data_IF_239111331609
#
_entry.id   IF_239111331609
#
_cell.length_a   1.000
_cell.length_b   1.000
_cell.length_c   1.000
_cell.angle_alpha   90.00
_cell.angle_beta   90.00
_cell.angle_gamma   90.00
#
_symmetry.space_group_name_H-M   'P 1'
#
loop_
_entity.id
_entity.type
_entity.pdbx_description
1 polymer ?
#
# COMPACT_ATOMS: atom_id res chain seq x y z
N UNK A 1 50.81 -37.40 -12.77
CA UNK A 1 49.97 -36.40 -13.37
C UNK A 1 49.48 -35.61 -12.39
N UNK A 2 50.26 -34.50 -12.83
CA UNK A 2 49.75 -32.79 -12.08
C UNK A 2 48.62 -32.48 -12.31
N UNK A 3 48.24 -32.31 -11.92
CA UNK A 3 46.87 -31.54 -12.52
C UNK A 3 47.18 -29.95 -12.07
N UNK A 4 47.17 -28.71 -12.78
CA UNK A 4 47.63 -27.34 -12.73
C UNK A 4 46.24 -26.92 -12.42
N UNK A 5 46.55 -26.01 -11.81
CA UNK A 5 45.00 -25.19 -11.03
C UNK A 5 45.55 -23.87 -11.96
N UNK A 6 44.59 -23.16 -12.80
CA UNK A 6 44.90 -21.59 -13.15
C UNK A 6 44.16 -20.55 -12.37
N UNK A 7 44.91 -20.09 -11.87
CA UNK A 7 44.22 -18.99 -10.80
C UNK A 7 44.25 -17.66 -11.70
N UNK A 8 43.23 -17.18 -12.52
CA UNK A 8 43.33 -15.79 -12.66
C UNK A 8 43.00 -14.36 -11.84
N UNK A 9 43.95 -14.35 -11.69
CA UNK A 9 44.33 -12.71 -11.19
C UNK A 9 43.71 -11.32 -12.01
N UNK A 10 42.69 -10.86 -11.28
CA UNK A 10 41.76 -9.77 -11.90
C UNK A 10 42.78 -8.67 -10.90
N UNK A 11 43.68 -7.82 -12.17
CA UNK A 11 44.38 -6.72 -11.38
C UNK A 11 43.00 -5.34 -11.81
N UNK A 12 42.58 -4.81 -10.39
CA UNK A 12 42.14 -3.82 -10.31
C UNK A 12 43.13 -2.27 -10.41
N UNK A 13 42.85 -1.49 -11.25
CA UNK A 13 43.62 -0.55 -12.28
C UNK A 13 42.56 0.70 -11.48
N UNK A 14 43.44 0.69 -10.14
CA UNK A 14 42.72 2.40 -9.52
C UNK A 14 43.66 3.80 -10.24
N UNK A 15 42.40 4.10 -10.74
CA UNK A 15 42.72 5.25 -11.31
C UNK A 15 42.74 6.73 -10.68
N UNK A 16 44.18 6.80 -10.14
CA UNK A 16 44.44 7.95 -9.40
C UNK A 16 44.21 9.13 -10.39
N UNK A 17 43.32 10.04 -9.66
CA UNK A 17 43.23 11.66 -10.15
C UNK A 17 44.53 12.70 -9.66
N UNK A 18 45.15 12.30 -10.22
CA UNK A 18 46.62 13.81 -10.31
C UNK A 18 45.76 15.16 -10.41
N UNK A 19 45.82 15.88 -9.31
CA UNK A 19 45.96 17.33 -9.48
C UNK A 19 46.78 18.34 -10.61
N UNK A 20 46.07 18.60 -11.42
CA UNK A 20 46.80 19.77 -12.54
C UNK A 20 46.04 21.06 -12.44
N UNK A 21 46.36 21.68 -11.24
CA UNK A 21 46.51 23.15 -11.33
C UNK A 21 47.90 23.67 -12.47
N UNK A 22 47.15 24.24 -13.52
CA UNK A 22 47.84 25.54 -14.18
C UNK A 22 46.63 25.48 -15.27
N UNK A 23 46.67 27.32 -15.19
CA UNK A 23 46.07 28.04 -16.50
C UNK A 23 44.74 29.11 -15.97
N UNK A 24 45.46 29.62 -15.92
CA UNK A 24 44.36 31.31 -15.36
C UNK A 24 44.38 31.58 -16.72
N UNK A 25 43.14 31.68 -16.93
CA UNK A 25 42.25 31.76 -18.70
C UNK A 25 42.09 33.28 -17.88
N UNK A 26 42.41 34.73 -18.41
CA UNK A 26 41.55 35.68 -17.96
C UNK A 26 40.44 35.94 -19.41
N UNK A 27 38.76 35.14 -19.02
CA UNK A 27 38.31 36.07 -19.41
C UNK A 27 37.34 36.85 -18.67
N UNK A 28 36.99 37.75 -18.92
CA UNK A 28 36.19 38.87 -18.22
C UNK A 28 34.77 37.99 -17.54
N UNK A 29 34.91 38.42 -16.39
CA UNK A 29 33.25 37.97 -15.83
C UNK A 29 32.44 38.74 -16.77
N UNK A 30 31.02 37.78 -17.20
CA UNK A 30 29.88 37.87 -17.54
C UNK A 30 29.22 37.62 -16.12
N UNK A 31 28.68 38.88 -15.81
CA UNK A 31 27.22 38.82 -14.58
C UNK A 31 26.83 37.76 -15.07
N UNK A 32 26.53 36.89 -13.65
CA UNK A 32 25.31 35.59 -14.49
C UNK A 32 24.33 36.38 -14.53
N UNK A 33 23.64 36.03 -15.72
CA UNK A 33 21.98 36.52 -15.93
C UNK A 33 21.16 36.24 -14.75
N UNK A 34 20.24 37.77 -14.09
CA UNK A 34 19.40 37.35 -13.34
C UNK A 34 18.81 36.18 -13.61
N UNK A 35 18.82 35.02 -12.58
CA UNK A 35 18.07 33.98 -12.29
C UNK A 35 16.42 34.91 -12.94
N UNK A 36 15.32 35.14 -13.90
CA UNK A 36 14.23 35.06 -13.65
C UNK A 36 13.08 33.96 -12.84
N UNK A 37 12.98 34.25 -11.54
CA UNK A 37 12.28 33.22 -10.93
C UNK A 37 11.37 32.89 -11.54
N UNK A 38 11.12 31.46 -11.64
CA UNK A 38 10.15 30.67 -12.62
C UNK A 38 8.61 31.21 -11.86
N UNK A 39 7.39 31.31 -12.23
CA UNK A 39 6.50 32.17 -12.11
C UNK A 39 5.82 31.23 -11.08
N UNK A 40 5.88 31.50 -9.97
CA UNK A 40 5.25 30.76 -8.76
C UNK A 40 3.84 30.73 -9.27
N UNK A 41 4.08 28.77 -9.42
CA UNK A 41 2.15 28.73 -9.85
C UNK A 41 1.50 28.45 -8.70
N UNK A 42 0.41 29.07 -8.32
CA UNK A 42 -0.46 29.18 -7.05
C UNK A 42 -0.86 28.09 -6.91
N UNK A 43 -0.14 27.23 -5.73
CA UNK A 43 -0.63 25.71 -5.13
C UNK A 43 -1.93 26.14 -4.42
N UNK A 44 -2.66 25.55 -5.06
CA UNK A 44 -4.06 25.69 -4.62
C UNK A 44 -4.52 25.56 -2.86
N UNK A 45 -4.85 26.44 -2.31
CA UNK A 45 -5.00 25.87 -0.87
C UNK A 45 -5.56 24.61 -0.38
N UNK A 46 -4.76 23.89 0.88
CA UNK A 46 -5.56 22.76 0.85
C UNK A 46 -6.78 22.48 1.47
N UNK A 47 -7.85 22.17 0.58
CA UNK A 47 -8.99 21.89 1.51
C UNK A 47 -9.48 20.88 1.79
N UNK A 48 -10.51 20.38 3.40
CA UNK A 48 -10.52 19.07 3.52
C UNK A 48 -11.33 18.04 2.45
N UNK A 49 -11.45 17.40 1.95
CA UNK A 49 -11.77 16.78 0.69
C UNK A 49 -13.12 15.66 1.40
N UNK A 50 -13.88 15.83 2.07
CA UNK A 50 -15.01 16.00 2.58
C UNK A 50 -15.99 15.34 1.64
N UNK A 51 -16.80 14.34 1.60
CA UNK A 51 -17.69 13.46 0.76
C UNK A 51 -18.61 14.44 -0.29
N UNK A 52 -18.95 15.12 0.17
CA UNK A 52 -19.99 16.75 0.09
C UNK A 52 -19.13 17.49 -1.06
N UNK A 53 -17.87 17.23 -1.38
CA UNK A 53 -16.94 18.14 -2.64
C UNK A 53 -16.93 16.80 -3.45
N UNK A 54 -16.90 15.52 -3.59
CA UNK A 54 -17.23 14.71 -4.40
C UNK A 54 -18.62 14.34 -5.13
N UNK A 55 -18.29 13.56 -6.56
CA UNK A 55 -19.11 14.00 -7.33
C UNK A 55 -19.34 12.33 -7.62
N UNK A 56 -20.89 12.22 -7.04
CA UNK A 56 -21.67 10.95 -6.82
C UNK A 56 -21.72 10.36 -8.30
N UNK A 57 -21.07 9.74 -9.01
CA UNK A 57 -21.06 9.29 -10.05
C UNK A 57 -21.19 7.82 -10.41
N UNK A 58 -22.33 7.32 -9.39
CA UNK A 58 -22.90 5.55 -8.98
C UNK A 58 -23.62 5.26 -10.26
N UNK A 59 -24.12 6.15 -11.02
CA UNK A 59 -25.00 6.44 -11.94
C UNK A 59 -24.21 5.84 -13.40
N UNK A 60 -22.95 5.76 -13.69
CA UNK A 60 -22.65 6.08 -15.01
C UNK A 60 -21.46 4.84 -14.51
N UNK A 61 -21.47 3.47 -13.89
CA UNK A 61 -21.56 1.78 -13.82
C UNK A 61 -22.54 1.29 -13.53
N UNK A 62 -23.80 2.08 -13.93
CA UNK A 62 -24.63 0.88 -14.04
C UNK A 62 -25.99 0.75 -13.04
N UNK A 63 -25.99 -0.50 -12.55
CA UNK A 63 -27.01 -0.69 -11.40
C UNK A 63 -26.42 -0.93 -10.63
N UNK A 64 -26.28 -0.51 -9.58
CA UNK A 64 -25.43 -0.60 -8.10
C UNK A 64 -26.50 -1.16 -7.37
N UNK A 65 -26.21 -1.83 -6.43
CA UNK A 65 -27.08 -2.21 -4.95
C UNK A 65 -27.45 -0.89 -4.22
N UNK A 66 -27.94 -1.17 -3.43
CA UNK A 66 -28.40 0.40 -2.89
C UNK A 66 -27.67 1.09 -1.71
N UNK A 67 -26.82 -0.32 -1.35
CA UNK A 67 -26.17 -0.27 -0.37
C UNK A 67 -24.51 0.21 -0.69
N UNK A 68 -24.10 0.23 -2.38
CA UNK A 68 -22.98 0.96 -2.84
C UNK A 68 -23.45 1.97 -3.26
N UNK A 69 -22.39 3.51 -3.22
CA UNK A 69 -21.99 4.44 -3.86
C UNK A 69 -21.05 4.20 -4.37
N UNK A 70 -20.82 5.41 -5.47
CA UNK A 70 -19.26 5.66 -6.35
C UNK A 70 -18.82 6.79 -6.48
N UNK A 71 -18.10 7.65 -5.72
CA UNK A 71 -17.52 9.29 -5.99
C UNK A 71 -16.46 8.67 -7.11
N UNK A 72 -16.45 10.19 -7.39
CA UNK A 72 -14.91 10.76 -8.24
C UNK A 72 -14.56 11.85 -7.48
N UNK A 73 -13.19 11.98 -6.92
CA UNK A 73 -12.90 12.96 -6.15
C UNK A 73 -13.08 14.57 -7.11
N UNK A 74 -12.61 15.59 -6.29
CA UNK A 74 -12.46 16.79 -6.44
C UNK A 74 -11.37 17.06 -7.29
N UNK A 75 -10.91 17.60 -8.39
CA UNK A 75 -9.49 18.30 -9.17
C UNK A 75 -8.54 17.96 -8.49
N UNK A 76 -8.30 18.30 -6.91
CA UNK A 76 -7.55 18.80 -5.85
C UNK A 76 -7.60 18.20 -4.52
N UNK A 77 -6.59 16.86 -4.39
CA UNK A 77 -6.86 16.56 -2.92
C UNK A 77 -5.06 16.67 -2.22
N UNK A 78 -5.36 17.01 -1.22
CA UNK A 78 -3.60 17.41 -0.60
C UNK A 78 -2.91 18.49 -1.11
N UNK A 79 -3.97 19.67 -1.97
CA UNK A 79 -3.18 20.45 -2.76
C UNK A 79 -2.39 19.64 -4.08
N UNK A 80 -2.95 18.86 -4.40
CA UNK A 80 -2.33 17.94 -5.85
C UNK A 80 -3.70 17.43 -6.44
N UNK A 81 -2.94 18.26 -7.82
CA UNK A 81 -3.92 17.45 -9.09
C UNK A 81 -4.28 16.17 -8.81
N UNK A 82 -5.48 15.48 -9.18
CA UNK A 82 -5.74 14.11 -8.39
C UNK A 82 -6.51 13.77 -9.17
N UNK A 83 -7.19 12.56 -9.90
CA UNK A 83 -7.79 11.66 -9.99
C UNK A 83 -8.30 10.37 -9.26
N UNK A 84 -8.93 10.38 -8.56
CA UNK A 84 -9.06 9.42 -7.38
C UNK A 84 -11.17 9.24 -7.44
N UNK A 85 -11.18 7.93 -7.02
CA UNK A 85 -12.24 6.99 -6.89
C UNK A 85 -12.41 6.69 -5.11
N UNK A 86 -13.55 6.89 -5.13
CA UNK A 86 -13.95 5.81 -3.68
C UNK A 86 -15.46 5.14 -3.96
N UNK A 87 -15.65 4.17 -3.38
CA UNK A 87 -16.82 3.41 -3.17
C UNK A 87 -17.25 3.11 -1.77
N UNK A 88 -18.61 3.61 -0.99
CA UNK A 88 -18.79 3.62 0.00
C UNK A 88 -19.91 2.37 -0.08
N UNK A 89 -19.55 1.64 0.71
CA UNK A 89 -20.54 0.37 1.17
C UNK A 89 -21.34 0.23 2.35
N UNK A 90 -22.30 0.23 2.55
CA UNK A 90 -23.02 0.49 3.90
C UNK A 90 -23.43 -1.00 4.54
N UNK A 91 -22.01 -1.27 5.57
CA UNK A 91 -21.62 -2.89 6.14
C UNK A 91 -22.80 -3.40 6.78
N UNK A 92 -24.15 -2.71 7.15
CA UNK A 92 -25.14 -3.36 7.52
C UNK A 92 -25.88 -3.98 6.51
N UNK A 93 -25.73 -3.58 5.42
CA UNK A 93 -26.35 -4.23 4.12
C UNK A 93 -25.63 -4.85 3.14
N UNK A 94 -24.26 -4.62 2.96
CA UNK A 94 -22.94 -5.20 2.40
C UNK A 94 -22.35 -6.29 3.20
N UNK A 95 -21.76 -6.94 2.28
CA UNK A 95 -20.46 -8.01 2.73
C UNK A 95 -19.48 -7.84 2.24
N UNK A 96 -18.15 -7.76 2.63
CA UNK A 96 -17.28 -8.12 1.79
C UNK A 96 -16.15 -9.37 1.63
N UNK A 97 -15.99 -9.57 1.27
CA UNK A 97 -14.76 -11.22 0.73
C UNK A 97 -13.64 -10.98 0.50
N UNK A 98 -12.92 -11.38 0.55
CA UNK A 98 -11.37 -11.68 0.02
C UNK A 98 -10.68 -12.72 -0.95
N UNK A 99 -10.54 -12.29 -2.35
CA UNK A 99 -9.79 -13.35 -2.76
C UNK A 99 -8.31 -13.53 -2.65
N UNK A 100 -7.80 -14.14 -2.11
CA UNK A 100 -5.93 -14.82 -2.23
C UNK A 100 -5.61 -15.84 -3.26
N UNK A 101 -4.35 -16.12 -3.51
CA UNK A 101 -3.47 -16.85 -3.22
C UNK A 101 -3.52 -17.72 -2.01
N UNK A 102 -3.42 -18.84 -2.20
CA UNK A 102 -3.61 -19.77 -0.47
C UNK A 102 -1.83 -19.86 -0.19
N UNK A 103 -1.36 -19.34 0.57
CA UNK A 103 0.02 -20.06 1.36
C UNK A 103 -0.01 -19.44 2.68
N UNK A 104 -0.46 -20.33 3.60
CA UNK A 104 -0.82 -20.11 5.06
C UNK A 104 0.77 -20.63 5.50
N UNK A 105 1.48 -21.89 4.78
CA UNK A 105 2.94 -21.80 5.63
C UNK A 105 3.56 -21.10 5.04
N UNK A 106 3.34 -20.22 4.42
CA UNK A 106 4.81 -18.58 3.45
C UNK A 106 5.55 -19.67 3.43
N UNK A 107 5.49 -20.78 2.37
CA UNK A 107 6.81 -21.47 1.84
C UNK A 107 6.46 -21.09 -0.06
N UNK A 108 5.64 -20.02 -0.54
CA UNK A 108 4.79 -20.03 -1.59
C UNK A 108 4.29 -21.41 -2.55
N UNK A 109 3.35 -20.57 -3.21
CA UNK A 109 2.24 -21.41 -3.83
C UNK A 109 2.59 -21.92 -5.58
N UNK A 110 1.74 -22.55 -6.03
CA UNK A 110 2.02 -22.99 -7.70
C UNK A 110 0.92 -21.88 -8.07
N UNK A 111 -0.43 -21.38 -7.09
CA UNK A 111 -1.17 -20.42 -7.63
C UNK A 111 -1.54 -19.28 -8.57
N UNK A 112 -1.69 -19.37 -9.47
CA UNK A 112 -1.48 -17.71 -9.83
C UNK A 112 -1.92 -16.68 -9.41
N UNK A 113 -1.03 -15.98 -9.63
CA UNK A 113 -1.74 -14.21 -9.43
C UNK A 113 -3.10 -14.17 -10.92
N UNK A 114 -3.95 -13.18 -10.08
CA UNK A 114 -5.16 -12.94 -11.08
C UNK A 114 -5.10 -11.29 -11.23
N UNK A 115 -6.19 -11.10 -12.28
CA UNK A 115 -6.49 -9.61 -12.25
C UNK A 115 -7.68 -9.69 -11.78
N UNK A 116 -8.15 -7.48 -11.19
CA UNK A 116 -9.24 -7.46 -10.93
C UNK A 116 -10.54 -8.44 -11.47
N UNK A 117 -10.12 -8.31 -12.76
CA UNK A 117 -11.50 -8.43 -14.00
C UNK A 117 -11.13 -9.74 -13.75
N UNK A 118 -10.38 -10.39 -13.57
CA UNK A 118 -10.59 -12.02 -13.44
C UNK A 118 -11.32 -12.41 -12.39
N UNK A 119 -11.19 -11.89 -11.14
CA UNK A 119 -12.23 -12.17 -9.77
C UNK A 119 -13.12 -11.66 -10.46
N UNK A 120 -13.61 -10.85 -11.26
CA UNK A 120 -15.04 -10.01 -10.88
C UNK A 120 -15.56 -11.04 -11.64
N UNK A 121 -15.07 -11.96 -12.66
CA UNK A 121 -15.86 -12.67 -13.77
C UNK A 121 -15.75 -14.02 -12.59
N UNK A 122 -15.60 -14.07 -11.44
CA UNK A 122 -16.24 -15.28 -10.98
C UNK A 122 -17.23 -15.05 -9.99
N UNK A 123 -17.80 -13.71 -10.02
CA UNK A 123 -18.82 -13.48 -8.63
C UNK A 123 -20.07 -12.47 -8.94
N UNK A 124 -19.50 -11.57 -10.79
CA UNK A 124 -19.94 -10.10 -10.87
C UNK A 124 -20.14 -9.42 -9.75
N UNK A 125 -19.09 -8.94 -8.70
CA UNK A 125 -18.67 -8.37 -7.29
C UNK A 125 -19.30 -6.77 -7.74
N UNK A 126 -20.53 -5.91 -7.17
CA UNK A 126 -20.76 -5.10 -7.42
C UNK A 126 -19.11 -4.09 -7.65
N UNK A 127 -17.90 -4.06 -6.69
CA UNK A 127 -17.06 -3.60 -6.37
C UNK A 127 -15.53 -4.79 -6.05
N UNK A 128 -14.79 -4.36 -6.72
CA UNK A 128 -14.00 -5.45 -6.77
C UNK A 128 -12.55 -4.69 -6.65
N UNK A 129 -11.52 -4.34 -5.77
CA UNK A 129 -9.88 -3.94 -5.61
C UNK A 129 -8.98 -4.78 -6.15
N UNK A 130 -7.74 -4.06 -6.01
CA UNK A 130 -6.66 -5.31 -5.54
C UNK A 130 -6.17 -4.42 -4.08
N UNK A 131 -5.54 -5.57 -3.59
CA UNK A 131 -5.32 -5.57 -2.00
C UNK A 131 -4.21 -5.97 -1.90
N UNK A 132 -3.32 -6.90 -0.65
CA UNK A 132 -2.39 -6.67 -0.17
C UNK A 132 -1.08 -7.01 -1.01
N UNK A 133 -0.03 -6.92 -0.69
CA UNK A 133 1.28 -7.10 -1.14
C UNK A 133 1.41 -8.54 -1.33
N UNK A 134 2.37 -9.06 -2.45
CA UNK A 134 2.36 -9.90 -3.38
C UNK A 134 4.13 -9.92 -4.06
N UNK A 135 4.44 -10.95 -3.82
CA UNK A 135 6.06 -11.14 -5.08
C UNK A 135 6.55 -12.86 -5.54
N UNK A 136 6.85 -12.27 -6.71
CA UNK A 136 6.83 -14.47 -7.20
C UNK A 136 8.79 -14.15 -6.76
N UNK A 137 9.35 -15.37 -6.68
CA UNK A 137 10.60 -15.82 -6.36
C UNK A 137 10.73 -17.61 -6.69
N UNK A 138 11.92 -17.78 -7.47
CA UNK A 138 12.25 -19.59 -7.56
C UNK A 138 11.04 -20.29 -8.35
N UNK A 139 10.23 -19.62 -9.02
CA UNK A 139 8.93 -19.79 -9.79
C UNK A 139 7.69 -20.36 -9.14
N UNK A 140 7.79 -19.75 -7.99
CA UNK A 140 6.14 -19.74 -6.93
C UNK A 140 6.18 -18.69 -6.70
N UNK A 141 4.92 -18.19 -6.33
CA UNK A 141 4.07 -16.77 -5.78
C UNK A 141 3.81 -16.86 -4.43
N UNK A 142 3.78 -15.77 -4.03
CA UNK A 142 3.62 -15.63 -2.41
C UNK A 142 2.67 -14.24 -2.16
N UNK A 143 2.36 -14.57 -1.20
CA UNK A 143 1.43 -13.65 -0.47
C UNK A 143 2.49 -12.77 0.40
N UNK A 144 2.91 -11.51 0.87
CA UNK A 144 3.07 -10.88 1.79
C UNK A 144 2.28 -10.05 2.58
N UNK A 145 0.97 -10.27 2.60
CA UNK A 145 -0.32 -9.75 3.24
C UNK A 145 -0.80 -10.84 4.20
N UNK A 146 -1.93 -10.34 5.03
CA UNK A 146 -2.76 -11.67 5.67
C UNK A 146 -3.81 -11.50 4.79
N UNK A 147 -4.56 -12.30 4.57
CA UNK A 147 -5.87 -12.57 3.83
C UNK A 147 -6.31 -13.66 4.77
N UNK A 148 -7.59 -13.14 5.38
CA UNK A 148 -8.27 -14.14 6.14
C UNK A 148 -10.29 -13.93 5.33
N UNK A 149 -10.84 -15.21 5.18
CA UNK A 149 -12.09 -15.57 4.75
C UNK A 149 -12.53 -16.52 5.47
N UNK A 150 -13.81 -15.83 5.75
CA UNK A 150 -15.00 -17.12 6.86
C UNK A 150 -14.21 -17.97 8.00
N UNK A 151 -13.09 -17.11 8.59
CA UNK A 151 -12.36 -17.26 9.91
C UNK A 151 -11.11 -18.11 9.22
N UNK A 152 -11.10 -18.46 7.81
CA UNK A 152 -9.96 -18.90 7.96
C UNK A 152 -8.73 -18.40 7.07
N UNK A 153 -7.38 -18.63 7.52
CA UNK A 153 -6.09 -17.92 6.97
C UNK A 153 -5.78 -18.58 5.18
N UNK A 154 -6.19 -17.67 4.72
CA UNK A 154 -5.56 -18.19 3.25
C UNK A 154 -4.13 -17.47 3.22
N UNK A 155 -3.61 -16.46 3.73
CA UNK A 155 -2.08 -16.35 3.98
C UNK A 155 -1.79 -15.27 5.12
N UNK A 156 -0.60 -15.01 5.51
CA UNK A 156 0.33 -14.27 6.56
C UNK A 156 0.55 -12.80 6.36
N UNK A 157 0.54 -12.05 6.84
CA UNK A 157 1.52 -10.55 6.83
C UNK A 157 3.35 -11.12 7.30
N UNK A 158 3.70 -10.91 6.16
CA UNK A 158 5.31 -11.30 6.26
C UNK A 158 6.11 -10.38 7.28
N UNK A 159 6.73 -11.32 8.47
CA UNK A 159 6.48 -10.89 9.67
C UNK A 159 8.31 -11.02 10.01
N UNK A 160 9.28 -11.00 8.97
CA UNK A 160 10.45 -10.18 8.84
C UNK A 160 10.79 -9.13 7.64
N UNK A 161 12.02 -8.62 7.52
CA UNK A 161 12.52 -7.37 6.95
C UNK A 161 14.17 -8.14 6.92
N UNK A 162 14.73 -7.20 5.81
CA UNK A 162 16.11 -6.96 6.18
C UNK A 162 16.68 -5.82 4.48
N UNK A 163 17.83 -5.41 5.05
CA UNK A 163 18.21 -4.76 3.73
C UNK A 163 19.68 -5.30 3.43
N UNK A 164 20.42 -6.15 4.01
CA UNK A 164 21.38 -6.71 4.26
C UNK A 164 21.90 -8.41 4.23
N UNK A 165 20.46 -8.86 4.31
CA UNK A 165 20.60 -10.41 4.74
C UNK A 165 21.00 -10.94 5.71
N UNK A 166 21.91 -10.02 6.75
CA UNK A 166 22.65 -10.44 8.15
C UNK A 166 21.62 -9.77 9.19
N UNK A 167 20.92 -8.69 9.70
CA UNK A 167 20.29 -8.33 10.37
C UNK A 167 18.93 -8.01 9.98
N UNK A 168 18.19 -9.05 11.26
CA UNK A 168 16.83 -9.75 10.73
C UNK A 168 15.86 -8.80 11.52
N UNK A 169 14.87 -7.84 11.33
CA UNK A 169 13.90 -7.37 11.53
C UNK A 169 12.38 -8.34 11.74
N UNK A 170 11.73 -7.85 13.18
CA UNK A 170 10.81 -8.14 12.82
C UNK A 170 9.52 -7.88 12.84
N UNK A 171 8.65 -7.19 11.96
CA UNK A 171 7.88 -6.00 11.97
C UNK A 171 6.83 -6.76 12.61
N UNK A 172 5.84 -6.22 13.16
CA UNK A 172 3.91 -6.11 12.89
C UNK A 172 3.79 -5.55 12.07
N UNK A 173 2.82 -5.78 10.73
CA UNK A 173 2.17 -5.63 9.67
C UNK A 173 0.75 -5.00 10.29
N UNK A 174 0.20 -3.70 9.51
CA UNK A 174 -1.30 -3.53 9.49
C UNK A 174 -2.13 -4.81 9.02
N UNK A 175 -3.08 -4.89 9.38
CA UNK A 175 -4.07 -5.44 9.06
C UNK A 175 -5.96 -4.33 9.44
N UNK A 176 -6.60 -4.53 8.18
CA UNK A 176 -8.11 -4.24 8.58
C UNK A 176 -8.79 -6.18 8.71
N UNK A 177 -9.56 -5.85 10.30
CA UNK A 177 -9.97 -7.11 10.17
C UNK A 177 -11.77 -6.89 10.67
N UNK A 178 -12.18 -7.29 10.62
CA UNK A 178 -13.95 -7.44 10.83
C UNK A 178 -13.94 -9.23 12.05
N UNK A 179 -14.50 -8.59 13.10
CA UNK A 179 -14.49 -10.01 14.17
C UNK A 179 -15.93 -10.56 13.85
N UNK A 180 -16.03 -11.75 14.35
CA UNK A 180 -16.95 -12.97 14.71
C UNK A 180 -18.45 -12.21 14.60
N UNK A 181 -18.50 -10.76 15.59
CA UNK A 181 -19.31 -10.37 15.96
C UNK A 181 -19.84 -9.18 14.90
N UNK A 182 -18.88 -8.63 13.89
CA UNK A 182 -19.25 -7.64 12.95
C UNK A 182 -18.19 -6.33 13.06
N UNK A 183 -17.97 -5.93 13.81
CA UNK A 183 -17.10 -4.90 14.46
C UNK A 183 -15.65 -4.85 13.31
N UNK A 184 -14.91 -3.68 13.15
CA UNK A 184 -14.12 -3.39 12.39
C UNK A 184 -12.83 -3.20 13.63
N UNK A 185 -11.31 -3.12 12.92
CA UNK A 185 -10.59 -2.90 13.65
C UNK A 185 -9.30 -2.41 12.93
N UNK A 186 -8.46 -1.68 12.91
CA UNK A 186 -7.51 -1.91 12.32
C UNK A 186 -6.04 -1.96 13.39
N UNK A 187 -5.51 -2.73 12.73
CA UNK A 187 -4.49 -3.30 14.24
C UNK A 187 -3.47 -4.22 13.34
N UNK A 188 -1.89 -4.28 14.07
CA UNK A 188 -1.07 -4.39 13.73
C UNK A 188 -0.99 -6.24 13.61
N UNK A 189 -0.41 -6.93 13.17
CA UNK A 189 -0.39 -8.34 13.28
C UNK A 189 0.96 -8.83 13.20
N UNK A 190 1.59 -10.31 13.80
CA UNK A 190 2.95 -10.98 13.80
C UNK A 190 2.64 -12.57 13.64
N UNK A 191 2.91 -13.19 13.47
CA UNK A 191 2.82 -14.75 13.06
C UNK A 191 4.34 -15.00 13.61
N UNK A 192 4.35 -15.50 14.58
CA UNK A 192 5.57 -16.65 15.09
C UNK A 192 5.16 -18.31 14.73
N UNK A 193 6.20 -18.68 15.01
CA UNK A 193 6.13 -20.32 14.78
C UNK A 193 4.64 -20.92 14.92
N UNK A 194 4.52 -20.53 16.10
CA UNK A 194 3.18 -21.39 16.79
C UNK A 194 1.72 -20.96 16.71
N UNK A 195 2.04 -19.55 17.28
CA UNK A 195 0.73 -18.61 17.36
C UNK A 195 0.72 -17.32 16.11
N UNK A 196 -0.18 -16.61 16.37
CA UNK A 196 -0.60 -15.87 15.50
C UNK A 196 -1.65 -14.85 16.39
N UNK A 197 -0.27 -13.56 16.21
CA UNK A 197 -1.18 -12.52 17.34
C UNK A 197 -1.66 -10.81 16.62
N UNK A 198 -2.49 -10.36 17.15
CA UNK A 198 -2.70 -8.92 16.87
C UNK A 198 -2.42 -7.85 18.24
N UNK A 199 -2.01 -6.56 18.02
CA UNK A 199 -1.88 -5.45 18.58
C UNK A 199 -1.98 -4.30 18.59
N UNK A 200 -2.78 -3.52 19.74
CA UNK A 200 -2.82 -2.30 19.49
C UNK A 200 -1.83 -1.56 19.34
N UNK A 201 -0.69 -1.26 19.26
CA UNK A 201 0.84 -0.64 18.36
C UNK A 201 1.51 -1.75 17.44
N UNK A 202 2.19 -1.14 16.80
CA UNK A 202 3.36 -1.72 16.68
C UNK A 202 4.43 -2.12 16.82
N UNK A 203 5.24 -3.13 17.25
CA UNK A 203 6.33 -3.02 17.10
C UNK A 203 7.49 -1.92 16.88
N UNK A 204 8.59 -1.31 17.84
CA UNK A 204 9.10 -0.27 17.12
C UNK A 204 10.32 -0.59 16.87
N UNK A 205 10.23 -0.77 15.46
CA UNK A 205 11.79 -0.83 14.61
C UNK A 205 11.83 0.81 13.60
N UNK A 206 12.91 0.60 13.56
CA UNK A 206 13.70 1.59 12.76
C UNK A 206 14.47 1.15 11.27
N UNK A 207 14.64 1.79 10.82
CA UNK A 207 16.22 0.82 9.95
C UNK A 207 17.50 1.30 10.27
N UNK A 208 18.57 0.91 10.24
CA UNK A 208 19.59 1.67 11.33
C UNK A 208 19.68 1.42 12.73
N UNK A 209 18.31 0.62 13.20
CA UNK A 209 18.48 0.70 14.64
C UNK A 209 18.96 -0.28 14.76
N UNK A 210 18.76 -1.32 16.63
CA UNK A 210 18.89 -2.68 16.74
C UNK A 210 17.31 -2.75 16.61
N UNK A 211 17.30 -4.19 15.98
CA UNK A 211 15.64 -4.65 15.74
C UNK A 211 14.99 -5.06 16.62
N UNK A 212 13.85 -4.29 17.12
CA UNK A 212 13.30 -4.51 17.78
C UNK A 212 12.79 -6.41 18.45
N UNK A 213 12.37 -6.00 19.81
CA UNK A 213 12.32 -7.67 20.55
C UNK A 213 11.13 -8.38 19.31
N UNK A 214 11.47 -9.45 19.26
CA UNK A 214 10.57 -10.72 18.14
C UNK A 214 9.15 -10.54 19.18
N UNK A 215 8.06 -10.34 18.14
CA UNK A 215 6.83 -10.11 19.09
C UNK A 215 6.25 -11.36 19.48
N UNK A 216 5.39 -11.37 20.01
CA UNK A 216 4.91 -12.45 21.24
C UNK A 216 3.61 -12.35 21.75
N UNK A 217 2.87 -12.79 22.67
CA UNK A 217 2.23 -12.51 23.89
C UNK A 217 2.24 -11.07 24.65
N UNK A 218 3.78 -10.96 24.94
CA UNK A 218 3.56 -9.73 26.10
C UNK A 218 4.62 -8.29 25.44
N UNK A 219 4.69 -8.41 24.14
CA UNK A 219 5.38 -7.73 22.93
C UNK A 219 5.07 -7.90 21.70
N UNK A 220 4.59 -6.31 21.29
CA UNK A 220 3.74 -5.03 21.65
C UNK A 220 2.98 -5.63 22.98
N UNK A 221 2.91 -4.08 23.92
CA UNK A 221 2.07 -4.35 25.04
C UNK A 221 0.43 -4.36 24.33
N UNK A 222 -0.40 -5.54 25.35
CA UNK A 222 -1.50 -5.49 24.47
C UNK A 222 -1.81 -6.52 23.51
N UNK A 223 -0.81 -7.46 23.59
CA UNK A 223 -0.91 -8.42 22.07
C UNK A 223 -2.10 -9.82 22.71
N UNK A 224 -2.76 -10.11 21.66
CA UNK A 224 -3.91 -11.18 21.71
C UNK A 224 -3.86 -11.65 20.87
N UNK A 225 -4.05 -13.28 21.18
CA UNK A 225 -4.29 -14.34 20.22
C UNK A 225 -5.11 -13.64 18.79
N UNK A 226 -4.83 -13.63 17.71
CA UNK A 226 -5.34 -13.40 16.26
C UNK A 226 -6.61 -13.89 16.16
N UNK A 227 -7.69 -13.25 15.55
CA UNK A 227 -8.93 -13.87 15.83
C UNK A 227 -9.89 -12.60 14.58
N UNK A 228 -10.14 -12.60 13.57
CA UNK A 228 -11.18 -12.32 12.33
C UNK A 228 -12.14 -13.19 11.38
N UNK A 229 -13.36 -12.91 11.20
CA UNK A 229 -13.88 -13.81 10.48
C UNK A 229 -13.41 -12.98 9.25
N UNK A 230 -13.39 -11.94 9.29
CA UNK A 230 -12.41 -11.64 7.52
C UNK A 230 -11.40 -10.21 7.83
N UNK A 231 -10.42 -10.72 7.13
CA UNK A 231 -9.34 -9.49 7.11
C UNK A 231 -8.49 -9.46 6.11
N UNK A 232 -7.68 -8.31 5.99
CA UNK A 232 -6.90 -8.12 4.52
C UNK A 232 -5.74 -7.36 5.54
N UNK A 233 -4.59 -8.24 4.83
CA UNK A 233 -3.35 -7.19 5.26
C UNK A 233 -2.51 -6.39 4.32
N UNK A 234 -2.15 -5.25 5.26
CA UNK A 234 -1.31 -3.81 3.79
C UNK A 234 0.01 -3.89 4.75
N UNK A 235 -0.25 -2.28 4.56
CA UNK A 235 0.63 -1.19 5.27
C UNK A 235 0.90 -0.28 4.70
N UNK A 236 1.41 1.09 5.24
CA UNK A 236 1.62 1.28 6.84
C UNK A 236 0.01 1.19 7.23
N UNK A 237 -0.41 1.39 8.59
CA UNK A 237 -1.31 1.48 9.18
C UNK A 237 -1.70 3.03 8.79
N UNK A 238 -2.78 4.04 8.52
CA UNK A 238 -3.62 5.52 8.14
C UNK A 238 -4.25 6.09 9.57
N UNK A 239 -5.15 5.06 9.27
CA UNK A 239 -6.26 5.74 10.63
C UNK A 239 -6.20 4.42 12.08
N UNK A 240 -6.16 4.91 13.00
CA UNK A 240 -6.74 4.07 14.40
C UNK A 240 -7.35 4.84 15.24
N UNK A 241 -8.46 4.54 15.29
CA UNK A 241 -9.26 5.31 16.53
C UNK A 241 -9.51 6.48 15.94
N UNK A 242 -9.54 7.20 14.64
CA UNK A 242 -10.08 8.31 14.08
C UNK A 242 -9.23 9.31 14.08
N UNK A 243 -7.13 8.78 14.46
CA UNK A 243 -6.18 9.35 14.86
C UNK A 243 -4.98 9.41 13.58
N UNK A 244 -4.79 10.09 13.18
CA UNK A 244 -3.70 9.76 12.04
C UNK A 244 -2.43 9.00 13.15
N UNK A 245 -2.60 8.19 11.98
CA UNK A 245 -0.83 7.15 12.18
C UNK A 245 0.22 7.31 11.25
N UNK A 246 -0.03 7.04 10.42
CA UNK A 246 0.96 6.49 8.86
C UNK A 246 2.57 6.31 9.64
N UNK A 247 2.37 5.13 9.90
CA UNK A 247 3.08 3.90 11.03
C UNK A 247 4.14 3.30 10.10
N UNK A 248 4.56 4.15 8.74
CA UNK A 248 5.36 3.21 7.56
C UNK A 248 6.83 3.01 8.54
N UNK A 249 7.34 3.72 8.96
CA UNK A 249 8.37 3.80 9.95
C UNK A 249 8.89 2.27 10.33
N UNK A 250 7.93 2.11 11.81
CA UNK A 250 7.69 1.07 12.61
C UNK A 250 7.42 -0.21 11.95
N UNK A 251 6.48 -0.09 10.71
CA UNK A 251 6.46 -1.07 10.47
C UNK A 251 7.28 -1.38 9.09
N UNK A 252 8.34 -0.82 9.04
CA UNK A 252 9.71 -0.54 8.08
C UNK A 252 9.06 -0.50 6.64
N UNK A 253 8.14 -0.26 5.84
CA UNK A 253 7.86 0.64 4.94
C UNK A 253 8.37 1.68 4.13
N UNK A 254 9.74 2.24 4.75
CA UNK A 254 10.51 3.11 4.65
C UNK A 254 11.73 2.62 3.64
N UNK A 255 13.07 3.09 3.02
CA UNK A 255 13.87 2.49 2.22
C UNK A 255 13.38 1.81 1.55
N UNK A 256 13.88 0.37 1.31
CA UNK A 256 13.71 0.21 0.18
C UNK A 256 12.77 -1.19 0.10
N UNK A 257 11.61 -0.69 0.57
CA UNK A 257 10.17 -1.49 0.52
C UNK A 257 9.60 -1.34 -0.82
N UNK A 258 9.64 -0.50 -1.63
CA UNK A 258 8.93 -0.49 -3.33
C UNK A 258 7.91 0.53 -2.86
N UNK A 259 7.34 0.75 -0.99
CA UNK A 259 6.24 1.29 -1.34
C UNK A 259 5.85 3.09 -1.66
N UNK A 260 7.69 3.41 -0.97
CA UNK A 260 7.46 4.79 -1.06
C UNK A 260 6.47 5.87 -0.75
N UNK A 261 6.54 5.48 0.83
CA UNK A 261 5.48 6.23 1.57
C UNK A 261 5.11 7.94 1.75
N UNK A 262 6.35 8.36 1.05
CA UNK A 262 6.82 9.63 1.43
C UNK A 262 6.54 9.91 -0.26
N UNK A 263 6.44 9.83 -1.04
CA UNK A 263 6.47 9.90 -2.89
C UNK A 263 5.06 9.89 -2.78
N UNK A 264 5.06 10.46 -3.87
CA UNK A 264 3.84 10.56 -5.01
C UNK A 264 3.87 9.28 -5.48
N UNK A 265 2.29 8.21 -5.35
CA UNK A 265 1.96 7.01 -6.57
C UNK A 265 0.78 7.11 -5.99
N UNK A 266 0.55 6.06 -7.28
CA UNK A 266 -1.12 5.67 -7.30
C UNK A 266 -1.26 5.02 -6.62
N UNK A 267 -2.49 4.79 -5.48
CA UNK A 267 -2.68 4.44 -4.59
C UNK A 267 -3.74 3.53 -3.96
N UNK A 268 -4.02 2.76 -3.47
CA UNK A 268 -5.15 1.60 -3.16
C UNK A 268 -5.28 1.70 -1.59
N UNK A 269 -6.21 2.17 -0.75
CA UNK A 269 -6.81 1.83 0.44
C UNK A 269 -7.92 1.13 0.83
N UNK A 270 -8.07 0.86 2.38
CA UNK A 270 -9.35 0.60 2.92
C UNK A 270 -9.05 1.03 4.24
N UNK A 271 -10.77 1.77 4.35
CA UNK A 271 -11.19 2.04 5.79
C UNK A 271 -12.44 1.86 6.39
N UNK A 272 -12.69 2.37 7.18
CA UNK A 272 -14.23 1.96 7.60
C UNK A 272 -14.37 3.39 8.51
N UNK A 273 -15.76 3.45 8.63
CA UNK A 273 -16.11 5.25 9.17
C UNK A 273 -16.94 4.83 10.47
N UNK A 274 -16.91 5.72 11.42
CA UNK A 274 -17.54 5.26 12.98
C UNK A 274 -19.39 4.85 12.66
N UNK A 275 -20.21 4.74 11.32
CA UNK A 275 -21.08 4.42 11.43
C UNK A 275 -21.00 3.17 10.11
N UNK A 276 -20.04 2.43 10.41
CA UNK A 276 -20.17 1.02 9.76
C UNK A 276 -20.31 1.38 8.79
N UNK A 277 -19.80 2.36 7.52
CA UNK A 277 -19.71 2.07 6.04
C UNK A 277 -17.97 2.03 5.76
N UNK A 278 -17.80 0.78 4.81
CA UNK A 278 -16.88 0.54 4.43
C UNK A 278 -16.42 1.71 3.29
N UNK A 279 -15.22 2.26 3.31
CA UNK A 279 -14.41 2.68 2.29
C UNK A 279 -13.12 2.48 1.46
N UNK A 280 -13.58 2.00 0.25
CA UNK A 280 -12.71 1.40 -0.50
C UNK A 280 -11.90 2.97 -1.60
N UNK A 281 -10.89 2.92 -1.35
CA UNK A 281 -10.08 4.29 -2.30
C UNK A 281 -9.11 3.60 -3.09
N UNK A 282 -9.22 4.12 -4.98
CA UNK A 282 -8.14 4.04 -5.52
C UNK A 282 -7.59 5.37 -5.88
N UNK A 283 -6.62 5.48 -6.06
CA UNK A 283 -5.72 6.93 -7.40
C UNK A 283 -5.51 6.83 -8.00
N UNK A 284 -4.98 7.92 -9.27
CA UNK A 284 -3.96 7.74 -10.67
C UNK A 284 -2.60 8.10 -9.71
N UNK A 285 -1.38 7.64 -10.81
CA UNK A 285 -0.56 8.60 -10.54
C UNK A 285 0.27 8.29 -11.83
N UNK A 286 1.81 8.82 -11.56
CA UNK A 286 2.68 8.66 -12.68
C UNK A 286 2.39 9.11 -13.74
N UNK A 287 1.38 10.26 -13.75
CA UNK A 287 1.22 11.30 -15.03
C UNK A 287 0.11 10.17 -15.71
N UNK A 288 -0.40 8.97 -16.06
CA UNK A 288 -1.53 8.35 -16.49
C UNK A 288 -2.07 9.66 -16.86
N UNK A 289 -2.66 10.46 -16.19
CA UNK A 289 -3.66 11.81 -16.36
C UNK A 289 -2.64 12.79 -16.34
N UNK A 290 -2.61 13.89 -16.90
CA UNK A 290 -1.50 15.09 -17.12
C UNK A 290 -1.18 15.49 -16.27
N UNK A 291 -0.50 15.69 -15.47
CA UNK A 291 -0.10 16.45 -13.39
C UNK A 291 -0.60 15.68 -12.80
N UNK A 292 -1.37 14.49 -13.02
CA UNK A 292 -1.46 13.41 -11.89
C UNK A 292 0.09 13.05 -11.35
N UNK A 293 0.21 13.28 -10.32
CA UNK A 293 1.21 12.03 -9.74
C UNK A 293 1.24 11.15 -9.13
N UNK A 294 0.25 11.03 -7.79
CA UNK A 294 -0.49 10.38 -7.48
C UNK A 294 -0.49 11.01 -5.86
N UNK A 295 -0.57 10.29 -4.02
CA UNK A 295 -0.54 11.03 -3.26
C UNK A 295 0.56 9.98 -2.60
N UNK A 296 1.27 10.99 -1.08
CA UNK A 296 1.88 10.27 -0.32
C UNK A 296 0.85 9.50 0.48
N UNK A 297 1.47 8.17 1.65
CA UNK A 297 0.67 7.69 2.25
C UNK A 297 0.39 8.61 3.01
N UNK A 298 0.69 9.71 3.92
CA UNK A 298 0.10 11.07 4.48
C UNK A 298 -0.89 11.38 4.06
N UNK A 299 -0.93 11.63 2.95
CA UNK A 299 -1.93 12.49 2.13
C UNK A 299 -3.49 11.75 1.93
N UNK A 300 -3.11 10.44 1.61
CA UNK A 300 -4.13 9.15 1.40
C UNK A 300 -4.87 9.45 3.18
N UNK A 301 -4.01 9.51 4.09
CA UNK A 301 -5.00 9.55 5.49
C UNK A 301 -5.52 10.36 5.62
N UNK A 302 -5.42 11.67 5.51
CA UNK A 302 -5.76 12.75 5.72
C UNK A 302 -7.43 13.03 4.91
N UNK A 303 -6.75 12.67 3.45
CA UNK A 303 -8.14 12.31 2.56
C UNK A 303 -9.30 10.85 3.50
N UNK A 304 -8.62 10.07 3.90
CA UNK A 304 -9.77 8.79 3.95
C UNK A 304 -10.15 9.44 6.10
N UNK A 305 -9.16 10.53 6.33
CA UNK A 305 -10.26 11.08 7.71
C UNK A 305 -11.14 11.71 7.34
N UNK A 306 -10.85 12.54 5.86
CA UNK A 306 -12.06 13.97 5.98
C UNK A 306 -13.20 12.78 5.02
N UNK A 307 -12.96 12.03 4.67
CA UNK A 307 -14.33 11.02 4.30
C UNK A 307 -14.55 10.17 5.18
N UNK A 308 -14.81 10.59 6.89
CA UNK A 308 -14.83 9.86 7.97
C UNK A 308 -14.16 9.28 8.54
N UNK A 309 -13.43 8.02 8.06
CA UNK A 309 -12.48 6.91 8.37
C UNK A 309 -11.74 6.96 9.56
N UNK A 310 -12.56 6.18 10.49
CA UNK A 310 -11.99 6.09 11.64
C UNK A 310 -10.52 4.64 12.21
N UNK A 311 -10.96 3.97 11.24
CA UNK A 311 -9.93 2.70 10.73
C UNK A 311 -9.51 3.00 9.15
N UNK A 312 -8.18 2.90 8.73
CA UNK A 312 -7.91 2.94 7.56
C UNK A 312 -6.55 2.24 7.51
N UNK A 313 -6.27 1.51 6.27
CA UNK A 313 -4.59 0.88 5.95
C UNK A 313 -4.23 0.89 4.67
N UNK A 314 -3.59 1.02 4.34
CA UNK A 314 -2.68 1.27 2.65
C UNK A 314 -3.06 -0.02 2.40
N UNK A 315 -2.71 -0.38 1.02
CA UNK A 315 -3.13 -1.74 0.51
C UNK A 315 -1.55 -1.42 -0.90
N UNK A 316 -1.33 -2.23 -1.26
CA UNK A 316 -0.74 -2.20 -2.69
C UNK A 316 -1.13 -1.43 -3.86
N UNK A 317 -0.07 -0.57 -3.87
CA UNK A 317 -0.15 0.78 -4.88
C UNK A 317 0.10 0.77 -6.17
N UNK A 318 1.06 1.49 -7.28
CA UNK A 318 1.73 1.80 -7.88
C UNK A 318 1.01 1.01 -9.47
N UNK A 319 1.65 -0.08 -9.67
CA UNK A 319 1.13 -0.84 -10.64
C UNK A 319 -0.01 -1.76 -10.53
N UNK A 320 -0.33 -2.05 -9.30
CA UNK A 320 -1.26 -2.78 -8.59
C UNK A 320 -2.65 -1.86 -8.61
N UNK A 321 -2.84 -0.78 -8.40
CA UNK A 321 -3.90 0.13 -7.93
C UNK A 321 -5.38 0.23 -9.16
N UNK A 322 -5.80 -1.07 -8.75
CA UNK A 322 -7.15 -0.53 -9.42
C UNK A 322 -8.01 -0.98 -8.78
N UNK A 323 -9.32 -0.62 -9.30
CA UNK A 323 -11.01 -0.13 -8.51
C UNK A 323 -12.07 -0.77 -9.90
N UNK A 324 -12.38 -1.74 -10.07
CA UNK A 324 -13.35 -2.29 -10.67
C UNK A 324 -14.84 -2.16 -10.15
N UNK A 325 -15.78 -1.58 -10.69
CA UNK A 325 -17.29 -1.17 -10.71
C UNK A 325 -18.22 -1.66 -11.81
N UNK A 326 -19.01 -2.86 -11.28
CA UNK A 326 -19.61 -3.07 -11.66
C UNK A 326 -18.52 -3.95 -13.01
N UNK A 327 -17.15 -4.30 -12.92
CA UNK A 327 -16.39 -4.58 -14.52
C UNK A 327 -15.84 -3.31 -14.90
N UNK A 328 -16.14 -2.52 -14.47
CA UNK A 328 -15.89 -0.86 -15.48
C UNK A 328 -14.52 -0.49 -14.57
N UNK A 329 -13.13 -0.44 -14.97
CA UNK A 329 -12.51 0.62 -14.98
C UNK A 329 -12.41 1.79 -14.32
N UNK A 330 -12.13 2.32 -13.06
CA UNK A 330 -12.41 3.78 -12.45
C UNK A 330 -11.37 4.69 -12.48
N UNK A 331 -10.19 4.08 -12.62
CA UNK A 331 -8.78 4.94 -12.83
C UNK A 331 -8.13 3.73 -14.28
N UNK A 332 -7.19 4.99 -14.30
CA UNK A 332 -6.34 4.55 -15.56
C UNK A 332 -5.55 4.03 -14.83
N UNK A 333 -4.80 2.51 -14.91
CA UNK A 333 -4.07 1.41 -14.36
C UNK A 333 -2.32 2.30 -15.14
N UNK A 334 -1.66 2.48 -13.81
CA UNK A 334 -0.08 2.94 -14.43
C UNK A 334 0.74 1.83 -15.02
N UNK A 335 0.00 0.26 -14.94
CA UNK A 335 1.30 -0.19 -15.79
C UNK A 335 0.25 -0.56 -17.34
N UNK A 336 -0.45 0.53 -17.36
CA UNK A 336 -1.24 0.07 -19.02
C UNK A 336 -2.14 -0.81 -19.27
N UNK A 337 -2.52 -1.54 -18.51
CA UNK A 337 -3.02 -2.52 -18.11
C UNK A 337 -3.51 -3.43 -16.87
N UNK A 338 -4.26 -4.31 -16.11
CA UNK A 338 -4.35 -4.15 -15.24
C UNK A 338 -3.37 -5.38 -14.14
N UNK A 339 -2.61 -5.49 -13.57
CA UNK A 339 -1.43 -6.01 -12.99
C UNK A 339 -2.48 -7.57 -12.30
N UNK A 340 -2.05 -8.40 -13.00
CA UNK A 340 -2.24 -9.80 -12.04
C UNK A 340 -1.61 -9.78 -10.62
N UNK A 341 -2.26 -9.96 -9.44
CA UNK A 341 -2.39 -9.66 -8.23
C UNK A 341 -2.49 -10.86 -7.04
N UNK A 342 -1.95 -10.39 -5.98
CA UNK A 342 -1.89 -11.96 -5.15
C UNK A 342 -3.49 -12.01 -4.04
N UNK A 343 -4.03 -10.87 -4.38
CA UNK A 343 -5.18 -11.35 -3.83
C UNK A 343 -6.10 -9.37 -3.96
N UNK A 344 -6.75 -9.49 -3.81
CA UNK A 344 -8.40 -8.75 -3.68
C UNK A 344 -9.26 -8.57 -3.16
N UNK A 345 -9.87 -7.41 -2.86
CA UNK A 345 -11.13 -7.16 -1.87
C UNK A 345 -12.12 -7.08 -2.92
N UNK A 346 -13.13 -8.01 -2.84
CA UNK A 346 -14.62 -7.75 -3.18
C UNK A 346 -15.92 -7.25 -2.11
N UNK A 347 -16.54 -6.26 -2.42
CA UNK A 347 -17.75 -5.94 -1.82
C UNK A 347 -19.43 -6.31 -2.69
N UNK A 348 -20.37 -6.71 -1.67
CA UNK A 348 -21.43 -7.58 -1.71
C UNK A 348 -22.25 -7.76 -1.32
#
# INVERSE_FOLDING_TARGET
>A
MKTLFLIIAAAVLAISCEDKQSGVSDWPWQDPEPEIPEPEIPVPPVEDATIDKWSDLSQEFGELPSYVKVYRSPEYLEGKKAVAYVAIADMNSAEWDIWSISDPAMEGTTDSFRTPSDVYADGAWPVVINAGFFYASDGKNYSSSLAVRNSEILAYNINYASEDWVTIYNPTRAALIESESGEFDACWTYRTWNNHYMYPAPADNSWNAEPAVVPSAEYPEGGKEFAAKTAIGGGPLLIDCGKFKDTYVEELFNGGSGIGPDTNQPRTAIGVTADDKMVVFVCEGREMTEGVFGLTTADLANVLLDLGCVEAINLDGGGSSCMLVNGKETIKVSDGSQRAVGSTVMIK
#
